data_IF_208578786481
#
_entry.id   IF_208578786481
#
_cell.length_a   1.000
_cell.length_b   1.000
_cell.length_c   1.000
_cell.angle_alpha   90.00
_cell.angle_beta   90.00
_cell.angle_gamma   90.00
#
_symmetry.space_group_name_H-M   'P 1'
#
loop_
_entity.id
_entity.type
_entity.pdbx_description
1 polymer ?
#
# COMPACT_ATOMS: atom_id res chain seq x y z
N UNK A 1 -13.53 -2.59 3.63
CA UNK A 1 -12.89 -0.87 4.91
C UNK A 1 -11.44 -1.78 5.08
N UNK A 2 -10.52 -0.35 4.98
CA UNK A 2 -8.88 -0.95 4.96
C UNK A 2 -8.76 -1.72 6.18
N UNK A 3 -7.55 -2.74 6.37
CA UNK A 3 -7.00 -2.95 7.58
C UNK A 3 -6.28 -1.87 8.17
N UNK A 4 -6.22 -1.44 9.74
CA UNK A 4 -5.18 -0.93 10.27
C UNK A 4 -3.86 -1.44 10.31
N UNK A 5 -2.60 -0.45 10.11
CA UNK A 5 -1.34 -1.20 10.17
C UNK A 5 -1.13 -1.92 11.75
N UNK A 6 -1.64 -1.79 12.51
CA UNK A 6 -1.25 -2.23 13.99
C UNK A 6 -2.10 -3.85 13.95
N UNK A 7 -3.15 -3.90 13.26
CA UNK A 7 -3.94 -5.16 12.46
C UNK A 7 -2.96 -6.02 11.74
N UNK A 8 -2.37 -5.42 10.52
CA UNK A 8 -1.42 -5.99 9.94
C UNK A 8 -0.05 -6.73 10.49
N UNK A 9 0.32 -5.46 10.84
CA UNK A 9 1.42 -6.24 11.53
C UNK A 9 1.10 -7.32 12.40
N UNK A 10 0.37 -7.63 13.71
CA UNK A 10 -0.62 -8.23 14.71
C UNK A 10 -0.55 -9.43 14.12
N UNK A 11 -1.34 -9.44 13.00
CA UNK A 11 -1.36 -10.68 12.16
C UNK A 11 0.11 -11.43 11.10
N UNK A 12 0.43 -11.16 10.71
CA UNK A 12 1.62 -11.09 10.31
C UNK A 12 2.82 -11.82 11.46
N UNK A 13 2.48 -11.39 12.52
CA UNK A 13 3.75 -12.22 13.49
C UNK A 13 2.68 -13.62 13.84
N UNK A 14 1.75 -13.97 13.60
CA UNK A 14 0.80 -15.02 13.53
C UNK A 14 1.22 -15.92 12.52
N UNK A 15 1.57 -15.69 11.63
CA UNK A 15 1.75 -16.08 10.34
C UNK A 15 3.37 -16.60 9.98
N UNK A 16 3.82 -17.89 10.30
CA UNK A 16 5.26 -18.23 9.88
C UNK A 16 5.40 -18.21 8.54
N UNK A 17 4.61 -18.95 8.00
CA UNK A 17 4.72 -19.70 6.50
C UNK A 17 4.49 -18.37 5.54
N UNK A 18 5.43 -18.58 4.46
CA UNK A 18 5.69 -17.37 3.87
C UNK A 18 3.74 -17.37 2.99
N UNK A 19 3.80 -18.57 2.19
CA UNK A 19 2.83 -19.40 1.32
C UNK A 19 1.02 -18.52 2.09
N UNK A 20 1.25 -18.23 3.75
CA UNK A 20 -0.16 -17.47 4.34
C UNK A 20 0.12 -16.14 4.32
N UNK A 21 1.46 -15.89 4.11
CA UNK A 21 1.76 -14.46 4.12
C UNK A 21 0.88 -13.63 2.85
N UNK A 22 1.60 -14.54 1.76
CA UNK A 22 1.28 -14.16 0.47
C UNK A 22 -0.29 -14.12 0.36
N UNK A 23 -1.45 -15.33 0.70
CA UNK A 23 -2.16 -15.50 0.58
C UNK A 23 -3.22 -13.83 1.24
N UNK A 24 -2.36 -13.56 2.32
CA UNK A 24 -3.03 -12.46 3.69
C UNK A 24 -2.77 -11.32 2.93
N UNK A 25 -1.70 -10.91 2.25
CA UNK A 25 -1.61 -9.88 0.90
C UNK A 25 -2.89 -9.61 0.13
N UNK A 26 -2.80 -10.96 -0.26
CA UNK A 26 -4.20 -10.90 -1.47
C UNK A 26 -5.34 -10.29 -1.15
N UNK A 27 -5.73 -10.94 0.42
CA UNK A 27 -6.85 -10.09 1.10
C UNK A 27 -7.02 -9.33 1.32
N UNK A 28 -6.00 -8.24 1.60
CA UNK A 28 -5.96 -7.34 1.86
C UNK A 28 -6.09 -6.21 0.35
N UNK A 29 -5.55 -6.77 -0.36
CA UNK A 29 -5.59 -5.68 -1.32
C UNK A 29 -7.31 -6.34 -2.17
N UNK A 30 -8.03 -7.18 -1.78
CA UNK A 30 -9.45 -7.46 -1.56
C UNK A 30 -10.42 -6.00 -1.49
N UNK A 31 -9.91 -5.83 -0.08
CA UNK A 31 -10.24 -4.83 0.76
C UNK A 31 -10.30 -3.32 0.42
N UNK A 32 -9.49 -3.30 -0.46
CA UNK A 32 -8.96 -2.23 -1.14
C UNK A 32 -10.08 -1.23 -1.67
N UNK A 33 -10.49 0.17 -1.59
CA UNK A 33 -11.53 1.19 -1.95
C UNK A 33 -10.91 1.02 -3.60
N UNK A 34 -11.74 0.54 -4.50
CA UNK A 34 -11.20 0.72 -5.75
C UNK A 34 -11.67 2.33 -6.44
N UNK A 35 -10.38 2.65 -7.44
CA UNK A 35 -10.70 3.99 -8.34
C UNK A 35 -12.05 4.02 -8.96
N UNK A 36 -12.42 4.88 -8.95
CA UNK A 36 -13.51 4.70 -10.44
C UNK A 36 -12.50 4.48 -11.58
N UNK A 37 -13.55 4.01 -12.81
CA UNK A 37 -13.06 4.23 -13.77
C UNK A 37 -12.28 5.36 -14.80
N UNK A 38 -13.33 6.33 -14.16
CA UNK A 38 -12.51 8.33 -14.26
C UNK A 38 -11.14 8.57 -13.59
N UNK A 39 -10.91 7.56 -12.70
CA UNK A 39 -9.48 7.71 -12.48
C UNK A 39 -8.17 6.69 -12.65
N UNK A 40 -8.73 5.87 -13.67
CA UNK A 40 -7.53 4.68 -14.33
C UNK A 40 -7.15 5.64 -15.54
N UNK A 41 -6.18 7.06 -15.37
CA UNK A 41 -5.82 7.18 -16.70
C UNK A 41 -4.49 7.29 -16.42
N UNK A 42 -3.78 8.10 -17.31
CA UNK A 42 -2.64 7.63 -17.36
C UNK A 42 -1.78 8.97 -16.68
N UNK A 43 -2.32 10.36 -15.83
CA UNK A 43 -2.14 10.59 -14.78
C UNK A 43 -2.08 10.34 -14.18
N UNK A 44 -2.62 9.77 -13.49
CA UNK A 44 -2.47 8.70 -11.71
C UNK A 44 -1.64 7.65 -12.11
N UNK A 45 -1.48 6.94 -13.64
CA UNK A 45 -0.53 6.28 -13.47
C UNK A 45 0.97 6.18 -12.76
N UNK A 46 1.56 5.29 -11.82
CA UNK A 46 2.35 5.10 -11.18
C UNK A 46 3.28 4.59 -12.34
N UNK A 47 4.56 5.28 -12.96
CA UNK A 47 5.65 4.91 -13.70
C UNK A 47 7.13 3.73 -13.55
N UNK A 48 7.17 2.99 -14.04
CA UNK A 48 8.23 2.30 -13.82
C UNK A 48 7.82 0.60 -13.00
N UNK A 49 6.31 0.40 -13.23
CA UNK A 49 5.96 -0.68 -12.37
C UNK A 49 5.35 -1.64 -13.31
N UNK A 50 6.05 -2.81 -13.20
CA UNK A 50 5.78 -4.51 -14.11
C UNK A 50 4.46 -4.22 -14.19
N UNK A 51 3.35 -4.36 -13.20
CA UNK A 51 2.24 -4.23 -13.31
C UNK A 51 1.65 -2.97 -13.15
N UNK A 52 0.35 -2.78 -14.14
CA UNK A 52 -0.01 -1.27 -13.83
C UNK A 52 -0.77 -0.85 -12.63
N UNK A 53 -0.16 0.46 -11.84
CA UNK A 53 -0.32 0.65 -10.48
C UNK A 53 -0.87 2.43 -10.91
N UNK A 54 -2.06 2.38 -10.33
CA UNK A 54 -3.13 4.06 -10.42
C UNK A 54 -2.91 4.77 -8.92
N UNK A 55 -2.69 5.80 -9.01
CA UNK A 55 -2.66 6.09 -7.36
C UNK A 55 -3.32 7.82 -7.34
N UNK A 56 -4.06 7.82 -6.83
CA UNK A 56 -4.99 9.29 -6.57
C UNK A 56 -4.75 9.79 -5.14
N UNK A 57 -4.20 11.05 -5.52
CA UNK A 57 -4.02 11.70 -3.84
C UNK A 57 -4.83 13.01 -3.55
N UNK A 58 -5.12 12.94 -2.26
CA UNK A 58 -5.66 14.35 -2.12
C UNK A 58 -5.00 15.36 -1.02
N UNK A 59 -4.73 15.94 -1.14
CA UNK A 59 -3.85 16.99 -0.32
C UNK A 59 -4.63 18.08 0.46
N UNK A 60 -4.86 17.85 2.15
CA UNK A 60 -5.38 18.75 2.90
C UNK A 60 -5.15 20.14 2.62
N UNK A 61 -5.55 21.16 3.68
CA UNK A 61 -4.92 22.46 3.60
C UNK A 61 -3.70 22.66 5.05
N UNK A 62 -3.11 23.96 4.38
CA UNK A 62 -2.45 24.21 5.40
C UNK A 62 -0.83 23.99 5.21
N UNK A 63 0.29 24.67 6.14
CA UNK A 63 2.07 24.47 5.82
C UNK A 63 2.25 22.83 5.69
N UNK A 64 1.41 22.14 6.71
CA UNK A 64 1.30 20.37 7.05
C UNK A 64 0.08 20.07 6.73
N UNK A 65 0.08 20.11 5.35
CA UNK A 65 -1.70 18.86 5.31
C UNK A 65 -1.55 17.47 5.41
N UNK A 66 -2.70 16.93 5.77
CA UNK A 66 -2.84 15.53 5.90
C UNK A 66 -3.82 15.26 4.15
N UNK A 67 -2.72 13.84 4.08
CA UNK A 67 -2.71 13.84 2.25
C UNK A 67 -3.38 12.27 2.82
N UNK A 68 -4.55 12.37 1.88
CA UNK A 68 -5.31 10.65 1.28
C UNK A 68 -4.67 10.33 0.42
N UNK A 69 -4.62 8.91 0.24
CA UNK A 69 -4.66 8.32 -0.99
C UNK A 69 -5.09 7.31 -1.08
N UNK A 70 -5.62 6.97 -2.75
CA UNK A 70 -6.30 5.85 -2.81
C UNK A 70 -5.43 5.20 -4.21
N UNK A 71 -5.46 3.88 -4.61
CA UNK A 71 -4.49 3.20 -5.45
C UNK A 71 -5.30 1.90 -5.90
N UNK A 72 -4.99 1.77 -6.79
CA UNK A 72 -5.30 0.01 -7.43
C UNK A 72 -4.09 -0.54 -8.30
N UNK A 73 -4.53 -1.98 -8.16
CA UNK A 73 -3.73 -2.16 -9.52
C UNK A 73 -4.25 -3.53 -10.26
N UNK A 74 -4.13 -3.98 -11.40
CA UNK A 74 -4.55 -4.89 -11.81
C UNK A 74 -4.00 -6.49 -11.56
N UNK A 75 -3.10 -6.08 -10.60
CA UNK A 75 -2.09 -7.40 -9.85
C UNK A 75 -2.48 -7.90 -8.46
N UNK A 76 -3.39 -8.73 -8.50
CA UNK A 76 -3.96 -8.85 -7.12
C UNK A 76 -2.47 -8.98 -5.52
N UNK A 77 -1.67 -9.38 -6.26
CA UNK A 77 -0.63 -9.03 -4.91
C UNK A 77 -0.16 -7.80 -4.73
N UNK A 78 -0.18 -6.85 -5.82
CA UNK A 78 0.07 -5.45 -5.95
C UNK A 78 -0.34 -4.33 -5.25
N UNK A 79 -1.95 -4.99 -5.34
CA UNK A 79 -3.01 -4.46 -4.83
C UNK A 79 -3.41 -4.40 -3.31
N UNK A 80 -2.78 -5.79 -2.86
CA UNK A 80 -2.23 -6.18 -1.31
C UNK A 80 -1.48 -5.35 -0.96
N UNK A 81 -0.15 -5.46 -1.86
CA UNK A 81 0.95 -4.26 -0.98
C UNK A 81 0.56 -2.55 -1.30
N UNK A 82 -0.07 -2.45 -2.10
CA UNK A 82 -0.82 -0.59 -1.80
C UNK A 82 -1.41 -0.96 -1.07
N UNK A 83 -2.94 -1.79 -0.49
CA UNK A 83 -3.32 -1.90 0.85
C UNK A 83 -2.64 -1.38 1.99
N UNK A 84 -1.03 -2.34 2.24
CA UNK A 84 0.09 -1.74 3.19
C UNK A 84 0.38 -0.91 3.11
N UNK A 85 0.86 0.26 2.08
CA UNK A 85 1.17 1.07 1.87
C UNK A 85 0.63 2.29 2.11
N UNK A 86 -0.93 2.17 2.22
CA UNK A 86 -2.29 3.16 2.54
C UNK A 86 -1.97 2.74 3.78
N UNK A 87 -2.03 1.68 4.31
CA UNK A 87 -2.46 1.73 5.82
C UNK A 87 -0.78 2.68 6.37
N UNK A 88 -0.26 2.64 6.01
CA UNK A 88 1.35 3.17 6.58
C UNK A 88 1.13 5.03 6.09
N UNK A 89 0.78 5.45 5.27
CA UNK A 89 0.45 6.97 5.00
C UNK A 89 -0.43 7.14 4.85
N UNK A 90 -2.15 6.74 3.93
CA UNK A 90 -2.94 7.94 4.18
C UNK A 90 -3.33 8.07 5.35
N UNK A 91 -3.50 8.86 5.48
CA UNK A 91 -4.32 10.23 6.22
C UNK A 91 -3.80 10.64 7.21
N UNK A 92 -2.42 10.88 6.81
CA UNK A 92 -1.07 11.13 7.80
C UNK A 92 -0.76 12.89 6.58
N UNK A 93 0.10 13.48 8.06
CA UNK A 93 0.51 14.90 7.86
C UNK A 93 1.47 14.51 6.91
N UNK A 94 2.08 15.45 5.86
CA UNK A 94 3.30 15.34 4.95
C UNK A 94 4.51 15.17 5.68
N UNK A 95 4.50 15.72 6.66
CA UNK A 95 5.68 15.87 8.04
C UNK A 95 6.31 14.29 7.86
N UNK A 96 5.12 13.26 8.58
CA UNK A 96 4.64 12.27 8.91
C UNK A 96 5.65 11.35 7.87
N UNK A 97 4.56 11.55 6.40
CA UNK A 97 4.72 11.40 5.36
C UNK A 97 6.79 10.85 5.45
N UNK A 98 6.98 12.15 5.17
CA UNK A 98 8.30 11.95 4.80
C UNK A 98 9.21 11.56 5.34
N UNK A 99 9.43 11.40 7.28
CA UNK A 99 9.89 10.91 8.14
C UNK A 99 9.36 9.12 8.30
N UNK A 100 8.51 8.36 7.49
CA UNK A 100 8.30 7.55 7.85
C UNK A 100 8.89 6.58 6.83
N UNK A 101 9.57 5.29 7.25
CA UNK A 101 10.53 4.52 6.24
C UNK A 101 9.59 3.10 6.04
N UNK A 102 9.07 3.41 4.37
CA UNK A 102 8.29 2.12 4.54
C UNK A 102 9.33 0.79 3.89
N UNK A 103 10.51 0.70 3.67
CA UNK A 103 11.34 -0.45 3.64
C UNK A 103 11.37 -0.59 4.96
N UNK A 104 11.49 0.00 5.78
CA UNK A 104 11.83 -0.67 7.73
C UNK A 104 10.86 -1.86 7.53
N UNK A 105 9.63 -1.07 7.54
CA UNK A 105 8.35 -2.17 7.39
C UNK A 105 8.27 -3.26 7.05
N UNK A 106 8.68 -3.05 5.62
CA UNK A 106 8.55 -4.31 4.57
C UNK A 106 9.64 -5.34 4.82
N UNK A 107 10.84 -4.98 5.67
CA UNK A 107 11.75 -5.41 6.45
C UNK A 107 11.03 -6.35 7.37
N UNK A 108 10.32 -5.72 8.53
CA UNK A 108 9.80 -5.88 9.98
C UNK A 108 8.86 -7.25 9.19
N UNK A 109 8.01 -7.40 8.53
CA UNK A 109 6.91 -7.75 7.57
C UNK A 109 7.65 -9.06 6.91
N UNK A 110 8.71 -9.00 6.53
CA UNK A 110 9.95 -10.55 6.15
C UNK A 110 9.05 -10.25 4.34
N UNK A 111 9.06 -9.10 3.90
CA UNK A 111 8.61 -8.69 2.33
C UNK A 111 9.53 -8.98 1.40
N UNK A 112 10.48 -8.09 2.00
CA UNK A 112 11.64 -7.76 1.40
C UNK A 112 12.53 -8.73 0.49
N UNK A 113 13.04 -9.96 0.87
CA UNK A 113 13.23 -11.26 0.16
C UNK A 113 12.47 -11.45 -0.82
N UNK A 114 11.01 -11.58 -0.59
CA UNK A 114 10.24 -11.91 -1.72
C UNK A 114 9.85 -11.11 -2.67
N UNK A 115 9.85 -9.58 -2.36
CA UNK A 115 9.93 -8.90 -3.54
C UNK A 115 10.78 -8.54 -4.23
N UNK A 116 11.91 -8.05 -3.99
CA UNK A 116 12.79 -7.17 -4.26
C UNK A 116 13.54 -7.87 -5.24
N UNK A 117 13.74 -9.13 -5.85
CA UNK A 117 14.26 -9.10 -7.49
C UNK A 117 13.08 -8.61 -8.06
N UNK A 118 11.77 -8.61 -8.53
CA UNK A 118 10.84 -8.04 -9.17
C UNK A 118 10.62 -6.50 -9.26
N UNK A 119 11.22 -5.86 -8.39
CA UNK A 119 10.65 -4.29 -7.97
C UNK A 119 12.18 -3.95 -8.32
#
# INVERSE_FOLDING_TARGET
MQTSLETIISDFELLDEWEDRYRYIIDLGRDLETLPPEALVEANKVQGCVSQVWLQTQVGSGDDPVIEFKGTSDAHIVRGLIAILLALYSGKRASEILSTDAEALFVKLGLREHLTPQR
#
